data_IF_737657948169
#
_entry.id   IF_737657948169
#
_cell.length_a   1.000
_cell.length_b   1.000
_cell.length_c   1.000
_cell.angle_alpha   90.00
_cell.angle_beta   90.00
_cell.angle_gamma   90.00
#
_symmetry.space_group_name_H-M   'P 1'
#
loop_
_entity.id
_entity.type
_entity.pdbx_description
1 polymer ?
#
# COMPACT_ATOMS: atom_id res chain seq x y z
N UNK A 1 -11.91 30.81 0.49
CA UNK A 1 -11.45 29.27 0.12
C UNK A 1 -10.96 29.39 1.40
N UNK A 2 -11.82 28.23 1.70
CA UNK A 2 -11.79 27.56 3.28
C UNK A 2 -10.77 26.27 2.56
N UNK A 3 -9.83 26.23 3.57
CA UNK A 3 -8.51 25.28 3.26
C UNK A 3 -9.14 24.46 4.60
N UNK A 4 -9.63 23.55 4.75
CA UNK A 4 -9.77 22.07 5.29
C UNK A 4 -8.22 21.65 5.48
N UNK A 5 -7.28 21.66 6.35
CA UNK A 5 -6.50 20.95 6.50
C UNK A 5 -6.98 19.71 7.24
N UNK A 6 -6.99 19.30 6.21
CA UNK A 6 -7.84 17.30 6.48
C UNK A 6 -6.54 17.11 7.09
N UNK A 7 -6.47 16.20 8.24
CA UNK A 7 -5.84 15.49 9.07
C UNK A 7 -5.48 14.02 9.13
N UNK A 8 -4.60 13.23 8.85
CA UNK A 8 -4.20 11.63 8.81
C UNK A 8 -5.78 11.51 9.57
N UNK A 9 -6.16 10.44 9.47
CA UNK A 9 -7.58 9.76 9.18
C UNK A 9 -8.73 10.25 9.71
N UNK A 10 -8.77 11.48 9.26
CA UNK A 10 -9.99 12.18 8.94
C UNK A 10 -10.48 11.96 7.63
N UNK A 11 -11.96 11.56 8.12
CA UNK A 11 -13.37 11.42 7.10
C UNK A 11 -13.46 11.84 5.64
N UNK A 12 -13.51 11.49 4.68
CA UNK A 12 -13.57 12.00 2.91
C UNK A 12 -14.50 10.96 2.10
N UNK A 13 -14.75 11.53 1.25
CA UNK A 13 -15.25 10.74 -0.01
C UNK A 13 -14.03 11.23 -0.97
N UNK A 14 -14.34 9.78 -1.23
CA UNK A 14 -12.94 9.33 -2.60
C UNK A 14 -13.75 9.94 -3.97
N UNK A 15 -13.04 10.49 -4.87
CA UNK A 15 -13.46 9.98 -6.58
C UNK A 15 -14.49 9.38 -6.93
N UNK A 16 -15.11 8.23 -6.66
CA UNK A 16 -15.69 7.23 -6.63
C UNK A 16 -17.32 7.36 -5.86
N UNK A 17 -17.05 8.60 -5.03
CA UNK A 17 -18.29 8.49 -4.00
C UNK A 17 -18.35 7.87 -2.63
N UNK A 18 -17.59 6.66 -2.70
CA UNK A 18 -17.01 6.32 -1.43
C UNK A 18 -17.02 7.09 -0.03
N UNK A 19 -17.09 6.40 1.29
CA UNK A 19 -16.77 6.99 2.35
C UNK A 19 -15.81 6.18 2.90
N UNK A 20 -14.37 6.88 3.42
CA UNK A 20 -13.51 6.47 3.96
C UNK A 20 -12.55 7.69 4.94
N UNK A 21 -11.27 7.14 5.15
CA UNK A 21 -10.28 7.92 5.64
C UNK A 21 -9.22 8.66 4.75
N UNK A 22 -8.61 9.92 5.49
CA UNK A 22 -7.36 10.16 4.60
C UNK A 22 -6.09 9.84 5.57
N UNK A 23 -5.72 8.53 4.65
CA UNK A 23 -4.13 8.01 5.16
C UNK A 23 -3.05 7.71 4.02
N UNK A 24 -2.05 7.74 4.54
CA UNK A 24 -0.95 7.50 3.92
C UNK A 24 -1.37 6.62 2.93
N UNK A 25 -0.43 7.48 1.29
CA UNK A 25 -0.49 6.52 -0.14
C UNK A 25 -0.01 4.75 0.65
N UNK A 26 0.78 4.37 1.05
CA UNK A 26 1.46 3.46 1.97
C UNK A 26 0.48 2.74 2.26
N UNK A 27 -0.81 2.97 2.93
CA UNK A 27 -1.47 2.57 3.74
C UNK A 27 -2.88 1.82 3.46
N UNK A 28 -2.53 2.65 2.36
CA UNK A 28 -4.24 2.41 1.10
C UNK A 28 -3.59 1.45 -0.12
N UNK A 29 -4.66 -0.15 0.28
CA UNK A 29 -4.33 -1.08 -0.68
C UNK A 29 -4.74 -0.95 -2.45
N UNK A 30 -5.99 -0.06 -2.29
CA UNK A 30 -6.45 0.45 -3.47
C UNK A 30 -5.61 1.35 -4.23
N UNK A 31 -5.40 2.20 -3.63
CA UNK A 31 -4.09 3.56 -4.52
C UNK A 31 -3.07 2.32 -4.90
N UNK A 32 -2.80 1.81 -3.94
CA UNK A 32 -0.67 1.22 -4.18
C UNK A 32 -1.85 0.03 -5.52
N UNK A 33 -2.29 -0.84 -5.54
CA UNK A 33 -3.29 -1.43 -6.71
C UNK A 33 -2.98 -0.37 -7.93
N UNK A 34 -3.56 0.85 -8.31
CA UNK A 34 -3.53 1.36 -8.93
C UNK A 34 -1.83 2.26 -9.58
N UNK A 35 -1.48 2.36 -8.65
CA UNK A 35 -0.18 2.89 -8.68
C UNK A 35 1.21 1.68 -9.26
N UNK A 36 0.57 0.37 -8.53
CA UNK A 36 1.36 -0.83 -9.15
C UNK A 36 1.13 -1.47 -10.79
N UNK A 37 0.11 -0.86 -11.57
CA UNK A 37 -0.43 -1.49 -13.25
C UNK A 37 1.13 -0.94 -13.49
N UNK A 38 1.05 -1.78 -14.69
CA UNK A 38 2.64 -1.97 -15.53
C UNK A 38 2.08 -0.60 -16.90
N UNK A 39 0.95 -0.16 -17.22
CA UNK A 39 0.72 0.59 -17.82
C UNK A 39 -0.63 1.17 -16.81
N UNK A 40 -0.05 2.98 -16.51
CA UNK A 40 -1.07 4.05 -15.97
C UNK A 40 -1.73 4.41 -16.96
N UNK A 41 -3.29 4.06 -17.35
CA UNK A 41 -3.69 4.89 -18.07
C UNK A 41 -4.60 6.78 -17.50
N UNK A 42 -4.74 7.30 -18.65
CA UNK A 42 -5.52 8.99 -17.83
C UNK A 42 -6.21 8.93 -16.80
N UNK A 43 -6.93 7.78 -17.19
CA UNK A 43 -8.45 7.97 -16.01
C UNK A 43 -7.58 7.18 -14.29
N UNK A 44 -6.45 6.46 -14.45
CA UNK A 44 -5.92 6.31 -13.60
C UNK A 44 -4.92 7.63 -12.52
N UNK A 45 -4.47 8.04 -13.61
CA UNK A 45 -3.36 8.94 -13.23
C UNK A 45 -4.67 10.08 -12.87
N UNK A 46 -5.72 10.33 -13.15
CA UNK A 46 -6.97 10.98 -12.68
C UNK A 46 -7.46 10.57 -11.31
N UNK A 47 -7.55 9.67 -11.18
CA UNK A 47 -8.14 8.83 -9.73
C UNK A 47 -6.82 9.30 -9.15
N UNK A 48 -5.39 8.96 -9.30
CA UNK A 48 -4.49 9.66 -8.16
C UNK A 48 -4.59 10.75 -7.82
N UNK A 49 -4.92 11.77 -8.50
CA UNK A 49 -4.62 13.06 -8.29
C UNK A 49 -5.93 13.43 -7.55
N UNK A 50 -7.22 12.84 -8.04
CA UNK A 50 -8.04 13.22 -7.38
C UNK A 50 -8.49 12.64 -6.12
N UNK A 51 -8.01 11.62 -5.74
CA UNK A 51 -7.86 10.94 -4.26
C UNK A 51 -6.63 11.62 -2.99
N UNK A 52 -6.47 13.13 -3.98
CA UNK A 52 -5.22 13.35 -2.70
C UNK A 52 -6.61 13.82 -1.41
N UNK A 53 -6.08 13.99 -0.40
CA UNK A 53 -7.24 14.80 0.50
C UNK A 53 -6.09 15.73 1.09
N UNK A 54 -5.21 15.58 1.64
CA UNK A 54 -3.73 16.41 2.51
C UNK A 54 -2.29 15.95 2.25
N UNK A 55 -1.61 16.49 3.16
CA UNK A 55 -0.41 16.11 3.14
C UNK A 55 0.21 15.97 4.50
N UNK A 56 0.62 14.96 5.12
CA UNK A 56 1.14 15.22 6.25
C UNK A 56 2.61 15.07 6.59
N UNK A 57 3.96 15.55 7.02
CA UNK A 57 5.43 15.91 6.85
C UNK A 57 5.88 15.32 5.43
N UNK A 58 5.09 15.85 4.70
CA UNK A 58 5.38 16.13 3.22
C UNK A 58 5.23 14.74 2.32
N UNK A 59 4.54 14.12 3.07
CA UNK A 59 3.84 12.51 2.39
C UNK A 59 2.71 13.14 2.14
N UNK A 60 2.43 12.43 0.90
CA UNK A 60 1.03 12.71 0.32
C UNK A 60 0.23 11.92 0.85
N UNK A 61 -1.35 12.02 1.35
CA UNK A 61 -2.27 11.57 2.35
C UNK A 61 -3.14 11.69 0.91
N UNK A 62 -4.27 10.04 1.06
CA UNK A 62 -5.17 9.93 0.24
C UNK A 62 -6.14 9.25 0.89
N UNK A 63 -7.72 9.58 0.47
CA UNK A 63 -8.92 9.26 0.52
C UNK A 63 -8.99 7.68 0.34
N UNK A 64 -8.62 7.30 1.54
CA UNK A 64 -8.92 5.55 0.98
C UNK A 64 -9.89 5.00 1.93
N UNK A 65 -11.22 4.24 0.50
CA UNK A 65 -12.50 3.56 1.76
C UNK A 65 -11.78 2.42 2.60
N UNK A 66 -13.23 2.25 3.51
CA UNK A 66 -12.10 1.85 4.59
C UNK A 66 -12.13 0.76 4.63
N UNK A 67 -12.66 -0.23 3.05
CA UNK A 67 -12.78 -1.68 3.46
C UNK A 67 -10.68 -1.98 2.60
N UNK A 68 -10.27 -1.01 2.52
CA UNK A 68 -8.92 -1.08 1.73
C UNK A 68 -7.59 -0.69 2.28
N UNK A 69 -7.85 -0.25 3.87
CA UNK A 69 -6.57 0.05 4.65
C UNK A 69 -6.16 -1.12 4.76
N UNK A 70 -4.73 -0.98 4.92
CA UNK A 70 -3.66 -2.13 5.42
C UNK A 70 -3.36 -1.74 7.16
N UNK A 71 -3.53 -1.99 8.32
CA UNK A 71 -2.96 -1.81 9.38
C UNK A 71 -4.65 -1.15 10.16
N UNK A 72 -5.53 -1.20 9.97
CA UNK A 72 -6.56 -1.43 11.40
C UNK A 72 -7.62 -2.59 10.90
N UNK A 73 -7.98 -3.05 11.96
CA UNK A 73 -9.09 -4.52 11.81
C UNK A 73 -10.33 -4.00 12.68
N UNK A 74 -10.70 -3.48 11.59
CA UNK A 74 -12.21 -2.63 11.31
C UNK A 74 -12.83 -4.17 10.17
N UNK A 75 -13.20 -5.12 10.80
CA UNK A 75 -14.31 -5.08 10.29
C UNK A 75 -15.19 -4.57 9.89
N UNK A 76 -15.22 -3.77 8.83
CA UNK A 76 -16.62 -2.97 8.16
C UNK A 76 -17.45 -4.62 7.95
N UNK A 77 -18.23 -5.04 8.97
CA UNK A 77 -19.08 -5.83 8.63
C UNK A 77 -20.09 -5.08 7.68
N UNK A 78 -20.15 -5.30 5.99
CA UNK A 78 -21.11 -5.30 5.57
C UNK A 78 -22.65 -5.91 6.33
N UNK A 79 -22.80 -5.04 7.00
CA UNK A 79 -24.76 -5.47 7.72
C UNK A 79 -25.43 -5.95 6.34
N UNK A 80 -25.45 -7.37 6.58
CA UNK A 80 -26.58 -7.48 5.74
C UNK A 80 -27.82 -7.47 6.34
N UNK A 81 -28.62 -7.25 6.13
CA UNK A 81 -30.30 -7.00 6.78
C UNK A 81 -30.73 -8.06 6.58
N UNK A 82 -31.20 -9.01 8.17
CA UNK A 82 -31.85 -9.83 8.98
C UNK A 82 -32.72 -11.21 8.34
N UNK A 83 -31.79 -12.55 9.07
CA UNK A 83 -32.76 -13.82 9.70
C UNK A 83 -31.83 -14.07 10.71
N UNK A 84 -32.92 -14.42 11.81
CA UNK A 84 -32.64 -15.46 12.62
C UNK A 84 -32.83 -16.68 12.01
N UNK A 85 -32.29 -18.08 12.48
CA UNK A 85 -32.56 -19.55 12.49
C UNK A 85 -31.58 -20.05 13.45
N UNK A 86 -31.72 -20.68 14.08
CA UNK A 86 -30.81 -21.31 15.93
C UNK A 86 -29.69 -22.90 14.82
N UNK A 87 -29.08 -23.11 15.14
CA UNK A 87 -28.24 -24.60 15.73
C UNK A 87 -27.33 -24.41 14.23
N UNK A 88 -25.80 -24.81 14.83
CA UNK A 88 -24.78 -25.60 13.97
C UNK A 88 -23.75 -25.18 14.76
N UNK A 89 -22.98 -26.60 15.83
CA UNK A 89 -21.67 -25.96 16.44
C UNK A 89 -20.44 -26.47 15.56
N UNK A 90 -19.84 -25.60 15.33
CA UNK A 90 -18.48 -25.87 15.31
C UNK A 90 -17.27 -25.27 15.31
N UNK A 91 -15.97 -26.06 15.98
CA UNK A 91 -15.18 -25.80 16.54
C UNK A 91 -14.11 -25.63 15.88
N UNK A 92 -12.71 -24.43 16.53
CA UNK A 92 -11.65 -24.81 16.01
C UNK A 92 -11.10 -23.44 15.41
N UNK A 93 -9.62 -22.82 15.66
CA UNK A 93 -8.59 -23.66 16.63
C UNK A 93 -7.90 -21.88 17.08
N UNK A 94 -7.73 -21.59 18.13
CA UNK A 94 -6.95 -20.62 18.76
C UNK A 94 -5.27 -21.28 18.84
N UNK A 95 -4.34 -20.48 18.06
CA UNK A 95 -3.24 -20.81 18.05
C UNK A 95 -2.20 -19.51 19.20
N UNK A 96 -2.16 -20.80 20.91
CA UNK A 96 -1.45 -19.81 21.38
C UNK A 96 0.00 -19.55 21.39
N UNK A 97 0.36 -17.48 21.40
CA UNK A 97 1.67 -17.06 21.23
C UNK A 97 2.96 -18.11 22.64
N UNK A 98 3.91 -18.69 21.99
CA UNK A 98 4.79 -18.89 23.24
C UNK A 98 6.31 -18.79 22.33
N UNK A 99 7.26 -18.60 22.40
CA UNK A 99 8.21 -17.76 21.63
C UNK A 99 8.99 -19.06 21.08
N UNK A 100 9.88 -18.52 19.47
CA UNK A 100 11.12 -18.73 19.29
C UNK A 100 12.27 -17.68 18.81
N UNK A 101 13.14 -17.21 19.25
CA UNK A 101 13.71 -15.90 18.88
C UNK A 101 14.77 -16.11 17.83
N UNK A 102 14.46 -16.83 16.85
CA UNK A 102 15.35 -16.54 15.48
C UNK A 102 14.82 -16.05 14.21
N UNK A 103 13.76 -15.00 14.34
CA UNK A 103 13.26 -14.27 13.18
C UNK A 103 13.52 -13.20 13.04
N UNK A 104 14.46 -12.44 14.29
CA UNK A 104 14.57 -11.26 14.59
C UNK A 104 16.15 -10.72 13.41
N UNK A 105 17.07 -11.98 13.79
CA UNK A 105 18.56 -11.67 13.20
C UNK A 105 18.55 -11.66 11.21
N UNK A 106 17.63 -11.98 11.18
CA UNK A 106 17.72 -11.93 9.37
C UNK A 106 17.17 -10.78 8.85
N UNK A 107 16.77 -10.36 9.70
CA UNK A 107 15.69 -8.91 9.52
C UNK A 107 16.76 -7.65 9.10
N UNK A 108 17.95 -7.82 10.28
CA UNK A 108 19.25 -6.88 9.67
C UNK A 108 20.19 -6.88 8.50
N UNK A 109 19.76 -7.76 7.59
CA UNK A 109 20.72 -8.57 6.80
C UNK A 109 20.00 -7.60 5.06
N UNK A 110 18.62 -6.94 5.56
CA UNK A 110 18.02 -6.42 4.45
C UNK A 110 18.02 -4.95 4.86
N UNK A 111 18.32 -4.04 3.92
CA UNK A 111 17.88 -2.77 4.11
C UNK A 111 16.47 -2.62 4.98
N UNK A 112 16.82 -1.41 5.61
CA UNK A 112 15.58 -1.04 6.43
C UNK A 112 14.77 0.26 5.16
N UNK A 113 13.19 -0.51 5.41
CA UNK A 113 12.23 -0.02 4.22
C UNK A 113 12.38 1.69 3.89
N UNK A 114 12.71 1.83 3.04
CA UNK A 114 12.89 3.61 2.98
C UNK A 114 13.05 3.97 1.43
N UNK A 115 13.33 5.07 0.71
CA UNK A 115 12.83 5.93 -0.52
C UNK A 115 12.91 4.44 -1.43
N UNK A 116 12.03 4.28 -2.06
CA UNK A 116 11.94 2.90 -3.14
C UNK A 116 11.54 3.29 -5.15
N UNK A 117 11.96 3.07 -5.33
CA UNK A 117 11.83 3.49 -6.84
C UNK A 117 12.22 4.58 -7.31
N UNK A 118 13.12 5.34 -6.86
CA UNK A 118 14.07 6.28 -7.08
C UNK A 118 13.87 6.55 -8.65
N UNK A 119 13.42 6.68 -9.32
CA UNK A 119 14.02 6.80 -11.01
C UNK A 119 14.40 8.34 -11.24
N UNK A 120 15.61 8.19 -11.09
CA UNK A 120 16.22 10.17 -11.87
C UNK A 120 15.44 10.56 -13.33
N UNK A 121 15.37 11.61 -13.24
CA UNK A 121 14.58 12.36 -14.38
C UNK A 121 15.69 11.83 -15.62
N UNK A 122 15.00 11.40 -16.52
CA UNK A 122 15.57 10.67 -18.15
C UNK A 122 15.91 12.18 -18.66
N UNK A 123 17.38 12.25 -19.18
CA UNK A 123 17.97 13.19 -20.10
C UNK A 123 18.51 11.97 -20.98
N UNK A 124 17.93 12.47 -22.46
CA UNK A 124 17.62 11.75 -23.19
C UNK A 124 19.19 12.13 -24.08
N UNK A 125 20.13 10.97 -23.96
CA UNK A 125 20.99 10.60 -25.18
C UNK A 125 21.41 9.40 -25.54
N UNK A 126 20.80 9.06 -26.58
CA UNK A 126 21.48 8.08 -27.65
C UNK A 126 22.21 6.82 -27.58
N UNK A 127 22.06 6.40 -26.65
CA UNK A 127 23.05 5.30 -26.19
C UNK A 127 21.92 4.20 -25.50
N UNK A 128 22.30 2.77 -25.72
CA UNK A 128 21.40 1.79 -25.27
C UNK A 128 22.16 0.97 -24.02
N UNK A 129 22.83 2.21 -22.96
CA UNK A 129 23.65 1.94 -22.16
C UNK A 129 23.10 2.53 -20.09
N UNK A 130 22.47 1.76 -19.67
CA UNK A 130 22.31 2.54 -18.78
C UNK A 130 23.11 2.41 -17.56
N UNK A 131 22.86 4.48 -17.59
CA UNK A 131 24.36 4.55 -16.69
C UNK A 131 24.28 3.61 -14.96
N UNK A 132 25.41 3.40 -14.02
CA UNK A 132 25.97 3.05 -13.37
C UNK A 132 25.07 3.69 -11.93
N UNK A 133 24.22 2.59 -11.48
CA UNK A 133 23.10 3.26 -10.13
C UNK A 133 21.76 3.80 -10.76
N UNK A 134 21.44 4.00 -12.16
CA UNK A 134 20.04 4.03 -13.04
C UNK A 134 19.21 3.24 -12.06
N UNK A 135 19.49 1.70 -12.14
CA UNK A 135 18.05 1.13 -11.77
C UNK A 135 18.92 0.24 -10.70
N UNK A 136 18.69 0.86 -9.18
CA UNK A 136 19.37 0.75 -7.95
C UNK A 136 18.59 -0.43 -7.80
N UNK A 137 17.22 -1.52 -8.06
CA UNK A 137 16.84 -2.11 -7.92
C UNK A 137 16.86 -3.81 -8.86
N UNK A 138 17.81 -3.32 -9.76
CA UNK A 138 18.18 -4.53 -10.68
C UNK A 138 19.39 -5.48 -9.85
N UNK A 139 19.34 -7.00 -9.94
CA UNK A 139 19.64 -8.09 -9.19
C UNK A 139 20.37 -9.01 -10.33
N UNK A 140 21.20 -9.81 -9.94
CA UNK A 140 21.54 -10.82 -11.14
C UNK A 140 21.27 -12.05 -10.01
N UNK A 141 20.52 -13.43 -10.39
CA UNK A 141 20.77 -14.24 -9.67
C UNK A 141 21.55 -15.50 -10.47
N UNK A 142 22.40 -16.14 -9.28
CA UNK A 142 23.28 -17.01 -10.24
C UNK A 142 23.27 -18.05 -9.47
N UNK A 143 23.31 -19.21 -10.34
CA UNK A 143 22.84 -20.44 -9.95
C UNK A 143 23.95 -21.77 -9.17
N UNK A 144 24.72 -21.68 -8.17
CA UNK A 144 25.89 -22.96 -8.33
C UNK A 144 25.57 -24.42 -8.88
N UNK A 145 26.00 -25.06 -9.80
CA UNK A 145 26.10 -26.26 -9.99
C UNK A 145 26.60 -27.24 -9.17
N UNK A 146 26.23 -27.89 -7.79
CA UNK A 146 26.94 -28.36 -7.17
C UNK A 146 27.20 -29.33 -7.95
N UNK A 147 28.98 -29.73 -7.66
CA UNK A 147 29.32 -30.71 -8.25
C UNK A 147 29.55 -31.78 -7.01
#
# INVERSE_FOLDING_TARGET
KKIIHVSYNASCINPNDEAGHCVLVQECKLVLSVLRKETLTNDDVAFLYSSECGKLEGKSLVCCPSYSVTGNNSHSQLDPVNRVHEAGQGQGHEVTEQESNLVQDQRSLLPQPGDCGIQPSYQLFGENLTKLDEQPWTALVHFGNKH
#
